data_IF_975863902952
#
_entry.id   IF_975863902952
#
_cell.length_a   1.000
_cell.length_b   1.000
_cell.length_c   1.000
_cell.angle_alpha   90.00
_cell.angle_beta   90.00
_cell.angle_gamma   90.00
#
_symmetry.space_group_name_H-M   'P 1'
#
loop_
_entity.id
_entity.type
_entity.pdbx_description
1 polymer ?
#
# COMPACT_ATOMS: atom_id res chain seq x y z
N UNK A 1 -14.76 -17.38 -27.84
CA UNK A 1 -13.75 -16.12 -27.19
C UNK A 1 -13.04 -16.87 -26.60
N UNK A 2 -11.42 -16.46 -26.72
CA UNK A 2 -10.39 -16.61 -25.77
C UNK A 2 -10.30 -16.13 -24.72
N UNK A 3 -10.71 -16.60 -22.96
CA UNK A 3 -9.59 -16.02 -22.06
C UNK A 3 -8.64 -15.86 -21.78
N UNK A 4 -8.49 -14.89 -22.77
CA UNK A 4 -6.81 -14.44 -22.07
C UNK A 4 -6.88 -13.99 -20.75
N UNK A 5 -6.17 -14.84 -19.92
CA UNK A 5 -5.94 -14.73 -18.77
C UNK A 5 -4.75 -14.16 -18.62
N UNK A 6 -4.86 -12.77 -18.84
CA UNK A 6 -3.51 -11.77 -18.08
C UNK A 6 -3.13 -12.58 -16.62
N UNK A 7 -1.91 -13.72 -17.82
CA UNK A 7 -1.28 -14.46 -16.36
C UNK A 7 -0.48 -13.70 -15.30
N UNK A 8 -0.44 -12.66 -14.92
CA UNK A 8 0.25 -11.50 -13.96
C UNK A 8 -0.05 -11.74 -12.44
N UNK A 9 1.00 -12.08 -12.30
CA UNK A 9 0.83 -12.25 -10.39
C UNK A 9 0.92 -10.75 -9.84
N UNK A 10 -0.22 -10.85 -8.64
CA UNK A 10 -0.05 -9.43 -8.11
C UNK A 10 0.74 -8.82 -7.56
N UNK A 11 1.01 -7.15 -8.23
CA UNK A 11 2.02 -6.27 -7.92
C UNK A 11 2.73 -6.66 -6.49
N UNK A 12 4.20 -6.62 -6.69
CA UNK A 12 4.95 -6.59 -5.32
C UNK A 12 4.83 -5.75 -4.30
N UNK A 13 4.31 -5.87 -3.01
CA UNK A 13 4.36 -4.79 -2.15
C UNK A 13 5.46 -3.43 -2.12
N UNK A 14 4.97 -2.31 -2.27
CA UNK A 14 6.14 -1.42 -2.36
C UNK A 14 7.30 -1.82 -0.94
N UNK A 15 8.21 -1.37 -2.01
CA UNK A 15 9.72 -1.15 -0.66
C UNK A 15 10.37 0.49 -0.13
N UNK A 16 10.80 -0.06 0.87
CA UNK A 16 11.66 1.00 1.25
C UNK A 16 10.45 2.45 1.33
N UNK A 17 9.60 1.72 2.59
CA UNK A 17 8.67 2.69 3.17
C UNK A 17 9.26 4.02 4.13
N UNK A 18 8.87 4.97 4.36
CA UNK A 18 9.69 6.04 4.74
C UNK A 18 8.38 7.08 5.55
N UNK A 19 7.96 6.99 6.66
CA UNK A 19 7.42 8.45 7.40
C UNK A 19 8.35 9.28 7.78
N UNK A 20 7.55 10.85 7.30
CA UNK A 20 8.45 11.95 7.64
C UNK A 20 6.91 12.35 8.42
N UNK A 21 7.10 12.91 10.18
CA UNK A 21 6.67 14.25 10.50
C UNK A 21 6.71 15.21 9.85
N UNK A 22 5.81 15.94 9.67
CA UNK A 22 5.46 17.37 8.65
C UNK A 22 5.17 18.41 10.11
N UNK A 23 4.21 18.36 10.06
CA UNK A 23 3.59 19.03 11.38
C UNK A 23 2.56 18.03 12.54
N UNK A 24 2.03 18.08 13.58
CA UNK A 24 1.27 17.71 14.26
C UNK A 24 0.67 16.87 13.81
N UNK A 25 -0.15 17.73 12.59
CA UNK A 25 -1.58 16.42 12.03
C UNK A 25 -0.75 16.03 10.18
N UNK A 26 0.32 16.16 9.94
CA UNK A 26 0.56 15.95 8.63
C UNK A 26 1.82 15.27 8.51
N UNK A 27 1.85 14.00 7.22
CA UNK A 27 3.19 13.26 7.67
C UNK A 27 3.07 13.27 5.87
N UNK A 28 4.24 12.61 5.42
CA UNK A 28 5.23 12.54 4.52
C UNK A 28 5.02 11.27 4.53
N UNK A 29 4.69 10.76 3.47
CA UNK A 29 4.76 8.82 3.01
C UNK A 29 5.33 8.94 1.98
N UNK A 30 6.68 7.80 1.99
CA UNK A 30 7.86 7.62 0.38
C UNK A 30 8.20 6.64 0.10
N UNK A 31 8.02 5.65 -0.94
CA UNK A 31 8.25 4.14 -1.03
C UNK A 31 8.67 4.14 -2.52
N UNK A 32 9.48 3.02 -2.75
CA UNK A 32 9.64 2.38 -4.15
C UNK A 32 9.10 1.08 -4.61
N UNK A 33 8.17 1.80 -5.82
CA UNK A 33 7.80 0.40 -6.39
C UNK A 33 9.11 -0.54 -6.62
N UNK A 34 8.65 -2.06 -6.57
CA UNK A 34 9.00 -2.94 -6.48
C UNK A 34 9.21 -3.56 -7.58
N UNK A 35 11.03 -3.85 -8.67
CA UNK A 35 10.49 -3.92 -9.89
C UNK A 35 10.54 -5.42 -10.49
N UNK A 36 9.87 -6.69 -9.54
CA UNK A 36 9.74 -7.65 -9.82
C UNK A 36 9.21 -7.90 -11.14
N UNK A 37 10.11 -8.75 -12.26
CA UNK A 37 9.67 -8.79 -13.71
C UNK A 37 8.74 -9.80 -13.62
N UNK A 38 8.65 -10.59 -12.46
CA UNK A 38 7.16 -11.82 -12.55
C UNK A 38 5.76 -11.05 -12.26
N UNK A 39 5.73 -9.89 -12.30
CA UNK A 39 4.62 -8.52 -11.42
C UNK A 39 3.63 -8.33 -12.50
N UNK A 40 2.61 -7.69 -12.06
CA UNK A 40 1.73 -6.82 -13.45
C UNK A 40 2.77 -5.67 -12.70
N UNK A 41 2.57 -4.11 -14.22
CA UNK A 41 3.17 -2.96 -13.55
C UNK A 41 1.52 -2.89 -12.31
N UNK A 42 2.11 -1.34 -11.72
CA UNK A 42 1.17 -0.62 -10.74
C UNK A 42 0.25 0.11 -11.12
N UNK A 43 -1.14 -0.33 -11.32
CA UNK A 43 -1.80 0.83 -11.35
C UNK A 43 -1.51 2.37 -10.38
N UNK A 44 -2.00 1.73 -8.90
CA UNK A 44 -2.43 2.63 -7.83
C UNK A 44 -1.81 1.76 -6.63
N UNK A 45 -1.71 2.35 -5.60
CA UNK A 45 -1.55 2.42 -4.13
C UNK A 45 -2.37 2.74 -3.28
N UNK A 46 -2.92 2.04 -2.89
CA UNK A 46 -4.16 2.15 -1.31
C UNK A 46 -3.09 2.53 0.00
N UNK A 47 -3.34 3.85 0.13
CA UNK A 47 -2.77 3.98 1.72
C UNK A 47 -3.55 3.80 2.81
N UNK A 48 -3.33 3.25 4.00
CA UNK A 48 -4.47 3.19 4.89
C UNK A 48 -3.49 3.99 6.05
N UNK A 49 -4.11 4.36 7.24
CA UNK A 49 -3.43 4.72 8.44
C UNK A 49 -4.47 4.01 9.56
N UNK A 50 -3.64 3.56 10.68
CA UNK A 50 -4.25 2.63 11.53
C UNK A 50 -3.69 3.80 13.18
N UNK A 51 -4.75 4.26 13.70
CA UNK A 51 -4.27 5.07 14.68
C UNK A 51 -3.31 3.86 15.88
N UNK A 52 -2.63 4.31 16.97
CA UNK A 52 -2.09 3.40 17.65
C UNK A 52 -3.09 3.41 18.49
N UNK A 53 -4.04 4.00 18.91
CA UNK A 53 -5.02 4.13 20.08
C UNK A 53 -6.32 4.07 19.90
N UNK A 54 -6.67 3.28 18.58
CA UNK A 54 -7.94 3.06 17.97
C UNK A 54 -8.62 1.40 18.55
N UNK A 55 -8.76 1.80 20.51
CA UNK A 55 -9.67 0.86 20.88
C UNK A 55 -11.01 0.95 20.28
N UNK A 56 -11.84 -0.27 19.80
CA UNK A 56 -12.85 -0.06 20.01
C UNK A 56 -13.59 -0.34 20.54
N UNK A 57 -14.57 0.51 20.84
CA UNK A 57 -15.64 0.29 21.81
C UNK A 57 -16.48 -0.67 22.13
N UNK A 58 -15.54 -1.16 22.99
CA UNK A 58 -16.55 -2.74 23.54
C UNK A 58 -18.16 -2.37 23.67
N UNK A 59 -19.06 -3.25 22.83
CA UNK A 59 -20.41 -2.65 23.09
C UNK A 59 -20.77 -3.26 24.30
N UNK A 60 -21.44 -2.15 25.14
CA UNK A 60 -22.25 -2.58 25.96
C UNK A 60 -23.31 -3.01 26.16
#
# INVERSE_FOLDING_TARGET
MIDVKYNGSIPTAPENITVTFLTPTSVRVSWQTSMDPHTMPVDKYDVTYKPTDARWPASA
#
